data_IF_140429959733
#
_entry.id   IF_140429959733
#
_cell.length_a   1.000
_cell.length_b   1.000
_cell.length_c   1.000
_cell.angle_alpha   90.00
_cell.angle_beta   90.00
_cell.angle_gamma   90.00
#
_symmetry.space_group_name_H-M   'P 1'
#
loop_
_entity.id
_entity.type
_entity.pdbx_description
1 polymer ?
#
# COMPACT_ATOMS: atom_id res chain seq x y z
N UNK A 1 -23.38 17.30 -25.07
CA UNK A 1 -22.79 18.53 -26.21
C UNK A 1 -21.64 18.61 -26.51
N UNK A 2 -20.09 18.67 -26.96
CA UNK A 2 -19.17 19.00 -27.40
C UNK A 2 -19.48 20.83 -27.75
N UNK A 3 -18.13 21.38 -27.08
CA UNK A 3 -17.71 22.87 -26.89
C UNK A 3 -18.12 23.12 -28.66
N UNK A 4 -17.62 22.41 -29.52
CA UNK A 4 -17.69 23.13 -31.45
C UNK A 4 -19.11 23.00 -31.61
N UNK A 5 -19.99 21.72 -30.88
CA UNK A 5 -21.38 21.42 -31.35
C UNK A 5 -22.16 23.35 -30.74
N UNK A 6 -22.09 23.20 -29.08
CA UNK A 6 -22.21 24.63 -28.67
C UNK A 6 -21.81 25.53 -29.49
N UNK A 7 -21.01 25.92 -29.97
CA UNK A 7 -20.65 27.28 -30.83
C UNK A 7 -21.46 27.18 -32.47
N UNK A 8 -21.50 25.86 -33.17
CA UNK A 8 -22.14 26.00 -34.07
C UNK A 8 -23.52 26.29 -33.91
N UNK A 9 -24.66 26.07 -33.04
CA UNK A 9 -25.71 26.34 -32.52
C UNK A 9 -25.68 27.91 -32.41
N UNK A 10 -24.57 28.51 -31.36
CA UNK A 10 -24.65 29.96 -31.27
C UNK A 10 -24.31 30.70 -32.07
N UNK A 11 -23.53 30.55 -33.00
CA UNK A 11 -23.68 31.32 -34.38
C UNK A 11 -24.70 31.27 -35.49
N UNK A 12 -25.30 30.03 -35.09
CA UNK A 12 -26.99 29.78 -35.88
C UNK A 12 -28.28 30.62 -35.28
N UNK A 13 -28.19 31.48 -34.19
CA UNK A 13 -29.14 31.58 -33.68
C UNK A 13 -28.88 33.67 -33.53
N UNK A 14 -30.08 34.20 -32.86
CA UNK A 14 -29.86 35.34 -33.05
C UNK A 14 -29.28 35.99 -31.58
N UNK A 15 -28.61 37.25 -31.69
CA UNK A 15 -27.63 37.31 -30.57
C UNK A 15 -28.81 37.81 -29.76
N UNK A 16 -30.19 38.37 -29.45
CA UNK A 16 -30.84 38.50 -28.88
C UNK A 16 -31.48 37.05 -27.68
N UNK A 17 -31.67 35.94 -28.58
CA UNK A 17 -32.17 34.28 -28.03
C UNK A 17 -30.51 34.11 -27.33
N UNK A 18 -29.58 34.43 -27.90
CA UNK A 18 -27.96 34.11 -27.04
C UNK A 18 -27.79 34.87 -26.11
N UNK A 19 -28.09 36.15 -25.63
CA UNK A 19 -27.88 36.97 -24.47
C UNK A 19 -29.09 36.29 -23.58
N UNK A 20 -30.31 36.42 -24.01
CA UNK A 20 -31.52 35.03 -23.60
C UNK A 20 -30.80 34.31 -22.14
N UNK A 21 -30.56 32.88 -23.80
CA UNK A 21 -29.73 31.68 -23.17
C UNK A 21 -29.00 32.03 -22.12
N UNK A 22 -27.89 33.10 -22.29
CA UNK A 22 -27.53 33.28 -21.31
C UNK A 22 -27.73 33.66 -19.99
N UNK A 23 -28.26 34.39 -19.85
CA UNK A 23 -29.01 34.73 -18.37
C UNK A 23 -29.65 34.28 -17.99
N UNK A 24 -30.61 33.33 -18.82
CA UNK A 24 -31.21 32.01 -18.03
C UNK A 24 -30.17 30.94 -17.43
N UNK A 25 -29.32 30.70 -18.01
CA UNK A 25 -27.76 29.48 -17.35
C UNK A 25 -27.47 30.28 -16.49
N UNK A 26 -26.96 31.53 -16.46
CA UNK A 26 -26.26 32.39 -15.23
C UNK A 26 -27.07 32.19 -14.28
N UNK A 27 -28.13 32.34 -14.35
CA UNK A 27 -29.49 32.33 -12.83
C UNK A 27 -29.13 31.49 -12.21
N UNK A 28 -29.07 29.73 -13.09
CA UNK A 28 -28.54 29.03 -12.26
C UNK A 28 -27.46 28.21 -11.64
N UNK A 29 -27.04 29.20 -11.71
CA UNK A 29 -25.71 29.14 -11.27
C UNK A 29 -25.49 29.67 -9.66
N UNK A 30 -25.02 28.98 -8.45
CA UNK A 30 -24.81 29.34 -6.95
C UNK A 30 -24.00 30.27 -6.67
N UNK A 31 -24.00 31.02 -5.63
CA UNK A 31 -23.62 32.33 -5.37
C UNK A 31 -22.09 32.03 -5.09
N UNK A 32 -21.44 31.20 -5.06
CA UNK A 32 -20.07 30.73 -5.27
C UNK A 32 -19.51 30.55 -6.85
N UNK A 33 -19.84 29.84 -7.62
CA UNK A 33 -20.02 29.71 -9.07
C UNK A 33 -19.35 31.18 -9.60
N UNK A 34 -20.90 31.80 -8.95
CA UNK A 34 -20.87 33.24 -9.86
C UNK A 34 -19.70 33.90 -9.44
N UNK A 35 -19.47 34.39 -8.40
CA UNK A 35 -18.06 34.85 -7.79
C UNK A 35 -16.80 34.06 -8.44
N UNK A 36 -16.52 32.80 -9.05
CA UNK A 36 -15.58 32.63 -9.70
C UNK A 36 -15.46 33.00 -11.35
N UNK A 37 -17.25 32.95 -11.65
CA UNK A 37 -17.42 33.35 -13.22
C UNK A 37 -16.96 34.39 -13.72
N UNK A 38 -17.81 35.46 -12.87
CA UNK A 38 -17.98 36.96 -13.16
C UNK A 38 -16.61 37.43 -13.61
N UNK A 39 -15.22 37.72 -13.26
CA UNK A 39 -14.46 38.24 -14.05
C UNK A 39 -14.43 37.33 -15.22
N UNK A 40 -13.85 36.21 -15.15
CA UNK A 40 -14.17 35.81 -16.51
C UNK A 40 -14.85 36.33 -17.60
N UNK A 41 -16.12 36.29 -17.43
CA UNK A 41 -17.58 36.90 -18.32
C UNK A 41 -17.28 38.56 -18.41
N UNK A 42 -16.89 39.01 -17.56
CA UNK A 42 -16.35 40.82 -17.36
C UNK A 42 -15.38 40.95 -18.38
N UNK A 43 -14.27 39.88 -18.45
CA UNK A 43 -13.03 40.67 -19.35
C UNK A 43 -13.51 39.87 -20.95
N UNK A 44 -14.34 38.92 -20.93
CA UNK A 44 -14.79 38.41 -22.69
C UNK A 44 -15.41 39.48 -22.95
N UNK A 45 -16.66 40.00 -22.34
CA UNK A 45 -16.94 40.78 -22.81
C UNK A 45 -16.67 42.64 -23.08
N UNK A 46 -15.84 42.70 -22.32
CA UNK A 46 -14.80 43.98 -22.66
C UNK A 46 -13.95 43.93 -23.73
N UNK A 47 -13.63 42.27 -24.44
CA UNK A 47 -12.83 42.08 -25.72
C UNK A 47 -11.37 41.71 -25.15
N UNK A 48 -11.26 41.34 -23.67
CA UNK A 48 -10.20 40.93 -23.43
C UNK A 48 -10.06 39.31 -23.34
N UNK A 49 -9.23 38.85 -24.20
CA UNK A 49 -9.17 37.41 -23.99
C UNK A 49 -9.00 36.74 -22.95
N UNK A 50 -10.57 35.67 -22.71
CA UNK A 50 -10.34 35.47 -21.45
C UNK A 50 -8.97 34.57 -21.04
N UNK A 51 -8.35 34.86 -19.85
CA UNK A 51 -7.00 34.14 -19.39
C UNK A 51 -7.59 32.90 -19.80
N UNK A 52 -6.51 32.19 -20.88
CA UNK A 52 -6.91 30.64 -20.62
C UNK A 52 -6.42 30.32 -18.94
N UNK A 53 -7.00 29.81 -18.51
CA UNK A 53 -7.24 29.49 -16.90
C UNK A 53 -5.35 28.63 -17.37
N UNK A 54 -4.35 29.18 -17.33
CA UNK A 54 -3.22 28.63 -17.18
C UNK A 54 -3.24 27.15 -16.66
N UNK A 55 -3.01 26.79 -17.97
CA UNK A 55 -3.43 25.01 -17.61
C UNK A 55 -2.55 24.32 -16.04
N UNK A 56 -3.40 24.08 -15.49
CA UNK A 56 -3.24 24.62 -13.80
C UNK A 56 -1.96 25.00 -13.22
N UNK A 57 -1.80 26.16 -12.98
CA UNK A 57 -0.46 26.69 -12.47
C UNK A 57 0.16 25.88 -11.31
N UNK A 58 1.30 24.77 -11.55
CA UNK A 58 1.57 24.13 -10.86
C UNK A 58 1.54 24.85 -9.73
N UNK A 59 1.12 23.98 -8.59
CA UNK A 59 0.78 24.21 -7.24
C UNK A 59 2.30 24.09 -6.86
N UNK A 60 2.76 24.95 -6.66
CA UNK A 60 4.32 25.20 -6.52
C UNK A 60 4.68 24.20 -5.17
N UNK A 61 5.54 23.21 -5.62
CA UNK A 61 5.64 22.08 -4.23
C UNK A 61 5.78 22.71 -2.66
N UNK A 62 6.26 23.89 -2.40
CA UNK A 62 6.41 24.17 -0.94
C UNK A 62 4.81 24.58 -0.61
N UNK A 63 3.59 24.94 -1.55
CA UNK A 63 2.22 24.85 -1.10
C UNK A 63 1.98 23.33 -1.01
N UNK A 64 1.96 23.12 -1.92
CA UNK A 64 0.97 21.42 -1.54
C UNK A 64 1.78 21.01 -0.41
N UNK A 65 3.49 21.06 -0.03
CA UNK A 65 3.89 20.46 1.26
C UNK A 65 3.05 20.91 2.68
N UNK A 66 3.12 22.31 2.51
CA UNK A 66 2.22 23.03 3.95
C UNK A 66 0.68 22.28 3.66
N UNK A 67 -0.22 22.25 2.51
CA UNK A 67 -1.38 21.79 2.63
C UNK A 67 -1.80 20.22 2.95
N UNK A 68 -0.12 19.93 2.57
CA UNK A 68 -0.47 18.27 3.54
C UNK A 68 0.19 18.22 5.00
N UNK A 69 0.72 19.07 4.87
CA UNK A 69 1.79 19.17 6.46
C UNK A 69 0.08 19.77 7.69
N UNK A 70 -0.54 20.66 6.92
CA UNK A 70 -1.81 21.21 7.60
C UNK A 70 -2.66 20.26 7.38
N UNK A 71 -3.09 19.85 6.99
CA UNK A 71 -4.15 18.42 7.10
C UNK A 71 -3.59 17.36 7.68
N UNK A 72 -2.20 16.58 7.51
CA UNK A 72 -1.99 15.79 8.74
C UNK A 72 -2.21 16.17 9.78
N UNK A 73 -1.64 17.42 10.47
CA UNK A 73 -1.83 17.78 11.96
C UNK A 73 -3.63 17.67 12.39
N UNK A 74 -4.30 18.61 11.61
CA UNK A 74 -5.63 18.64 11.58
C UNK A 74 -6.75 16.92 11.83
N UNK A 75 -5.88 16.13 10.93
CA UNK A 75 -6.24 14.65 10.90
C UNK A 75 -6.05 13.98 12.17
N UNK A 76 -4.47 14.03 12.85
CA UNK A 76 -3.90 13.61 14.22
C UNK A 76 -5.13 14.29 15.24
N UNK A 77 -4.92 15.68 15.22
CA UNK A 77 -6.02 16.01 16.43
C UNK A 77 -7.34 15.96 15.80
N UNK A 78 -7.76 14.93 15.24
CA UNK A 78 -9.51 14.51 14.83
C UNK A 78 -9.89 15.96 14.49
N UNK A 79 -9.67 16.76 13.65
CA UNK A 79 -10.59 17.93 13.43
C UNK A 79 -11.62 17.13 12.08
N UNK A 80 -11.00 16.36 11.41
CA UNK A 80 -12.05 15.53 10.44
C UNK A 80 -13.12 14.75 10.65
N UNK A 81 -12.74 14.22 11.96
CA UNK A 81 -14.16 13.32 12.52
C UNK A 81 -14.93 14.07 13.59
N UNK A 82 -14.38 14.69 14.81
CA UNK A 82 -15.07 15.43 15.62
C UNK A 82 -15.93 16.59 15.33
N UNK A 83 -16.89 17.13 16.03
CA UNK A 83 -17.09 18.72 15.88
C UNK A 83 -15.96 19.74 16.58
N UNK A 84 -15.35 20.71 15.98
CA UNK A 84 -14.66 21.69 16.21
C UNK A 84 -14.86 22.95 15.15
N UNK A 85 -14.36 23.78 15.46
CA UNK A 85 -13.83 25.17 15.12
C UNK A 85 -13.30 25.20 13.77
N UNK A 86 -12.01 24.61 13.68
CA UNK A 86 -11.04 24.59 12.69
C UNK A 86 -11.52 23.94 11.48
N UNK A 87 -12.31 22.99 11.01
CA UNK A 87 -12.94 22.45 9.99
C UNK A 87 -14.29 22.65 10.07
N UNK A 88 -15.12 23.16 9.02
CA UNK A 88 -16.60 23.21 8.74
C UNK A 88 -16.83 22.13 8.63
N UNK A 89 -18.05 21.56 9.15
CA UNK A 89 -18.67 20.40 9.16
C UNK A 89 -19.27 19.82 7.32
N UNK A 90 -19.45 20.68 6.91
CA UNK A 90 -19.63 20.77 4.84
C UNK A 90 -18.05 20.61 4.54
N UNK A 91 -16.64 20.91 4.99
CA UNK A 91 -15.62 20.19 5.05
C UNK A 91 -14.68 18.96 5.12
N UNK A 92 -15.27 18.52 6.23
CA UNK A 92 -14.93 17.24 6.83
C UNK A 92 -15.06 16.06 6.02
N UNK A 93 -16.33 16.13 5.30
CA UNK A 93 -16.57 14.24 4.73
C UNK A 93 -15.43 15.07 2.94
N UNK A 94 -14.86 16.20 2.63
CA UNK A 94 -13.77 16.12 1.26
C UNK A 94 -12.05 15.53 2.04
N UNK A 95 -12.13 15.64 3.17
CA UNK A 95 -11.15 14.83 3.30
C UNK A 95 -10.68 13.67 2.45
N UNK A 96 -11.30 12.66 1.63
CA UNK A 96 -10.82 11.85 0.99
C UNK A 96 -10.49 12.52 -0.39
N UNK A 97 -10.80 13.37 -0.57
CA UNK A 97 -10.66 14.22 -2.21
C UNK A 97 -9.43 14.87 -1.88
N UNK A 98 -9.46 14.93 -0.56
CA UNK A 98 -8.23 16.00 -0.58
C UNK A 98 -7.07 15.24 -0.67
N UNK A 99 -6.63 13.38 -0.06
CA UNK A 99 -5.93 12.91 0.54
C UNK A 99 -5.53 12.03 -1.26
N UNK A 100 -6.30 12.16 -2.08
CA UNK A 100 -6.46 11.42 -3.41
C UNK A 100 -5.73 11.75 -4.20
N UNK A 101 -5.90 13.59 -4.02
CA UNK A 101 -5.48 14.74 -4.98
C UNK A 101 -3.69 14.95 -4.67
N UNK A 102 -3.30 14.54 -3.21
CA UNK A 102 -2.03 15.06 -2.58
C UNK A 102 -1.29 13.36 -3.15
N UNK A 103 -1.95 12.35 -2.70
CA UNK A 103 -1.01 11.38 -3.73
C UNK A 103 -0.86 11.64 -5.03
N UNK A 104 -2.54 11.94 -5.91
CA UNK A 104 -1.47 12.00 -7.10
C UNK A 104 -0.20 13.27 -7.71
N UNK A 105 -0.84 14.42 -6.96
CA UNK A 105 0.53 15.20 -7.44
C UNK A 105 1.42 14.91 -6.78
N UNK A 106 2.10 14.23 -5.58
CA UNK A 106 3.08 13.39 -5.26
C UNK A 106 3.55 12.98 -6.28
N UNK A 107 2.89 11.75 -6.95
CA UNK A 107 3.39 10.51 -7.68
C UNK A 107 3.86 11.24 -9.00
N UNK A 108 3.10 12.16 -9.37
CA UNK A 108 4.04 13.10 -10.78
C UNK A 108 5.25 13.83 -10.48
N UNK A 109 5.73 13.68 -9.13
CA UNK A 109 7.47 14.24 -8.79
C UNK A 109 8.06 13.06 -9.61
N UNK A 110 9.09 13.65 -10.04
CA UNK A 110 10.14 12.62 -11.03
C UNK A 110 11.17 12.45 -10.26
N UNK A 111 12.12 11.51 -9.86
CA UNK A 111 13.35 11.10 -8.87
C UNK A 111 14.38 12.51 -9.20
N UNK A 112 14.37 12.98 -10.20
CA UNK A 112 15.51 13.90 -10.45
C UNK A 112 15.08 15.44 -9.83
N UNK A 113 13.99 15.65 -9.58
CA UNK A 113 13.56 17.08 -8.72
C UNK A 113 14.36 17.05 -7.12
N UNK A 114 14.42 18.41 -7.10
CA UNK A 114 15.15 18.62 -5.89
C UNK A 114 14.30 18.43 -4.60
N UNK A 115 12.77 18.38 -5.15
CA UNK A 115 12.07 18.12 -3.77
C UNK A 115 11.76 16.45 -3.97
N UNK A 116 11.87 15.44 -4.56
CA UNK A 116 12.06 13.86 -4.42
C UNK A 116 11.60 13.42 -3.42
N UNK A 117 12.85 13.66 -2.29
CA UNK A 117 13.06 13.68 -0.98
C UNK A 117 11.81 13.48 0.01
N UNK A 118 11.54 15.33 -0.32
CA UNK A 118 10.44 15.77 0.45
C UNK A 118 9.20 15.25 0.20
N UNK A 119 8.98 15.02 -1.31
CA UNK A 119 7.35 14.54 -1.79
C UNK A 119 7.72 12.54 -1.41
N UNK A 120 8.84 12.02 -1.09
CA UNK A 120 8.49 10.65 -0.97
C UNK A 120 8.25 10.59 0.69
N UNK A 121 8.91 11.67 1.53
CA UNK A 121 8.47 11.63 2.77
C UNK A 121 7.00 11.88 3.54
N UNK A 122 6.27 12.90 2.54
CA UNK A 122 5.02 13.05 2.48
C UNK A 122 3.99 12.12 2.44
N UNK A 123 4.31 11.57 1.11
CA UNK A 123 3.95 10.26 0.80
C UNK A 123 3.49 9.05 1.63
N UNK A 124 4.71 9.04 2.34
CA UNK A 124 5.30 8.17 3.32
C UNK A 124 4.22 8.56 4.39
N UNK A 125 4.27 9.62 5.22
CA UNK A 125 3.11 10.23 6.02
C UNK A 125 1.98 10.04 5.80
N UNK A 126 1.67 10.63 4.75
CA UNK A 126 0.30 10.29 3.98
C UNK A 126 0.00 8.92 4.21
N UNK A 127 0.49 7.80 3.97
CA UNK A 127 0.64 6.06 3.69
C UNK A 127 0.43 5.85 5.75
N UNK A 128 1.08 6.03 6.39
CA UNK A 128 0.82 6.04 7.59
C UNK A 128 -0.27 6.40 8.19
N UNK A 129 -0.58 7.75 7.95
CA UNK A 129 -2.19 8.42 8.80
C UNK A 129 -3.46 7.42 8.01
N UNK A 130 -2.83 7.17 6.87
CA UNK A 130 -4.44 6.34 6.75
C UNK A 130 -4.37 4.94 6.94
N UNK A 131 -3.23 4.37 7.23
CA UNK A 131 -2.69 2.66 8.03
C UNK A 131 -3.63 2.95 9.24
N UNK A 132 -3.08 4.53 10.52
CA UNK A 132 -3.54 4.17 11.57
C UNK A 132 -5.43 4.99 11.48
N UNK A 133 -5.76 5.40 10.13
CA UNK A 133 -7.14 5.64 10.28
C UNK A 133 -7.96 4.60 10.34
N UNK A 134 -7.47 3.51 9.70
CA UNK A 134 -8.14 2.03 9.97
C UNK A 134 -8.09 1.74 11.31
N UNK A 135 -7.61 1.87 12.71
CA UNK A 135 -7.62 1.25 13.49
C UNK A 135 -8.12 2.66 14.50
N UNK A 136 -8.42 3.88 13.87
CA UNK A 136 -8.85 4.92 14.90
C UNK A 136 -9.61 5.91 14.20
N UNK A 137 -10.52 6.83 14.91
CA UNK A 137 -11.47 7.65 14.81
C UNK A 137 -11.16 8.38 14.34
N UNK A 138 -10.09 8.85 12.81
CA UNK A 138 -9.42 10.18 12.32
C UNK A 138 -10.08 10.83 11.38
N UNK A 139 -11.06 9.78 10.58
CA UNK A 139 -12.19 10.11 9.82
C UNK A 139 -13.25 9.66 10.22
N UNK A 140 -14.21 9.99 9.76
CA UNK A 140 -15.89 9.36 9.57
C UNK A 140 -15.74 8.42 8.57
N UNK A 141 -15.26 7.08 8.81
CA UNK A 141 -14.85 5.90 7.19
C UNK A 141 -14.86 4.72 8.73
N UNK A 142 -15.31 3.92 8.16
CA UNK A 142 -15.04 2.08 8.60
C UNK A 142 -13.72 1.96 8.16
N UNK A 143 -13.36 2.06 6.87
CA UNK A 143 -12.26 2.06 5.64
C UNK A 143 -11.51 3.05 5.35
N UNK A 144 -10.06 3.66 5.46
CA UNK A 144 -10.00 4.90 4.89
C UNK A 144 -9.59 4.66 3.95
N UNK A 145 -8.50 3.65 3.64
CA UNK A 145 -8.00 3.42 2.27
C UNK A 145 -9.24 3.08 1.03
N UNK A 146 -10.89 2.47 0.99
CA UNK A 146 -11.21 1.88 0.43
C UNK A 146 -12.25 3.54 0.22
N UNK A 147 -12.23 4.54 1.35
CA UNK A 147 -12.75 6.10 1.01
C UNK A 147 -11.84 6.83 0.36
N UNK A 148 -10.45 6.42 0.37
CA UNK A 148 -9.63 7.43 -0.98
C UNK A 148 -9.84 6.78 -2.39
N UNK A 149 -10.36 5.35 -2.34
CA UNK A 149 -10.34 4.80 -3.44
C UNK A 149 -9.25 4.30 -3.71
N UNK A 150 -8.53 3.95 -3.10
CA UNK A 150 -6.82 3.47 -3.12
C UNK A 150 -7.43 1.11 -2.48
N UNK A 151 -6.59 0.66 -2.86
CA UNK A 151 -6.39 -0.64 -2.04
C UNK A 151 -4.98 -0.52 -1.45
N UNK A 152 -4.86 -0.73 0.00
CA UNK A 152 -3.55 -0.83 1.03
C UNK A 152 -2.26 -1.22 0.34
N UNK A 153 -2.42 -2.17 -0.57
CA UNK A 153 -1.20 -2.71 -1.11
C UNK A 153 -0.72 -2.13 -2.45
N UNK A 154 -1.70 -1.45 -3.01
CA UNK A 154 -1.67 -0.85 -4.34
C UNK A 154 -0.95 0.98 -3.95
N UNK A 155 -1.47 1.44 -2.77
CA UNK A 155 -0.93 2.19 -2.32
C UNK A 155 0.85 2.05 -1.87
N UNK A 156 0.86 1.39 -0.99
CA UNK A 156 2.31 0.28 -0.44
C UNK A 156 3.02 0.38 -1.50
N UNK A 157 2.60 -0.04 -2.83
CA UNK A 157 3.33 -0.38 -3.99
C UNK A 157 3.70 1.29 -4.45
N UNK A 158 3.16 1.73 -4.84
CA UNK A 158 3.35 3.28 -5.16
C UNK A 158 4.63 3.45 -4.13
N UNK A 159 4.45 3.89 -2.46
CA UNK A 159 5.36 4.00 -2.40
C UNK A 159 6.33 3.61 -2.01
N UNK A 160 6.78 2.28 -2.26
CA UNK A 160 8.22 1.25 -2.15
C UNK A 160 8.85 1.85 -3.45
N UNK A 161 7.76 1.75 -4.69
CA UNK A 161 8.28 2.18 -6.00
C UNK A 161 9.08 3.76 -5.75
N UNK A 162 8.51 5.02 -5.17
CA UNK A 162 9.03 5.93 -5.19
C UNK A 162 10.32 6.22 -4.37
N UNK A 163 9.77 5.29 -2.69
CA UNK A 163 11.58 5.03 -2.11
C UNK A 163 12.71 4.62 -2.67
N UNK A 164 12.35 3.72 -3.73
CA UNK A 164 13.97 2.88 -4.27
C UNK A 164 14.21 3.27 -5.33
N UNK A 165 13.37 4.25 -6.09
CA UNK A 165 13.99 5.01 -6.98
C UNK A 165 14.84 5.97 -6.71
N UNK A 166 15.16 6.40 -5.31
CA UNK A 166 15.78 6.92 -4.37
C UNK A 166 17.42 6.51 -4.01
N UNK A 167 17.31 4.94 -4.37
CA UNK A 167 18.03 3.98 -4.18
C UNK A 167 17.86 2.92 -3.23
N UNK A 168 18.75 1.73 -3.03
CA UNK A 168 18.24 0.81 -2.33
C UNK A 168 19.29 1.30 -0.72
N UNK A 169 19.05 1.91 0.15
CA UNK A 169 19.88 2.36 1.03
C UNK A 169 19.44 1.37 2.14
N UNK A 170 20.13 1.11 3.80
CA UNK A 170 19.22 0.19 5.04
C UNK A 170 18.71 1.31 5.69
N UNK A 171 18.12 2.03 5.30
CA UNK A 171 17.42 3.17 6.11
C UNK A 171 15.91 3.08 5.36
N UNK A 172 16.15 3.34 4.04
CA UNK A 172 15.16 3.21 2.85
C UNK A 172 14.26 1.57 3.76
N UNK A 173 15.19 0.66 2.83
CA UNK A 173 14.74 -0.69 3.11
C UNK A 173 14.12 -0.98 4.51
N UNK A 174 14.79 -1.07 5.59
CA UNK A 174 14.58 -0.85 7.12
C UNK A 174 13.41 -0.17 7.43
N UNK A 175 12.68 0.83 6.76
CA UNK A 175 11.20 1.81 6.93
C UNK A 175 10.67 1.30 6.03
N UNK A 176 10.55 0.65 4.90
CA UNK A 176 9.96 -0.05 4.33
C UNK A 176 9.21 -1.53 4.87
N UNK A 177 10.36 -2.21 5.26
CA UNK A 177 9.92 -3.16 6.31
C UNK A 177 9.43 -2.95 7.06
N UNK A 178 9.45 -1.83 8.04
CA UNK A 178 8.72 -1.35 9.26
C UNK A 178 7.06 -1.10 8.48
N UNK A 179 6.94 -0.46 7.33
CA UNK A 179 5.76 -0.11 7.22
C UNK A 179 4.74 -1.46 6.50
N UNK A 180 5.46 -2.28 5.92
CA UNK A 180 4.79 -3.65 5.58
C UNK A 180 4.79 -4.43 6.96
N UNK A 181 5.56 -4.24 8.34
CA UNK A 181 4.70 -5.38 8.95
C UNK A 181 3.91 -4.66 10.00
N UNK A 182 4.20 -3.57 10.22
CA UNK A 182 2.97 -2.87 11.35
C UNK A 182 1.96 -1.58 10.62
N UNK A 183 1.02 -1.16 11.82
CA UNK A 183 -0.08 -0.48 11.29
C UNK A 183 -1.25 -0.75 11.04
N UNK A 184 -2.16 -0.02 11.24
CA UNK A 184 -3.76 -0.50 10.68
C UNK A 184 -3.65 -1.06 9.54
N UNK A 185 -4.57 -1.97 8.95
CA UNK A 185 -4.71 -2.92 7.99
C UNK A 185 -6.31 -2.27 7.71
N UNK A 186 -6.44 -1.90 6.53
CA UNK A 186 -7.67 -2.25 5.35
C UNK A 186 -8.66 -3.68 6.03
N UNK A 187 -9.97 -3.25 5.84
CA UNK A 187 -10.38 -4.35 5.66
C UNK A 187 -10.25 -5.84 5.15
N UNK A 188 -10.25 -5.01 3.66
CA UNK A 188 -9.62 -5.88 2.63
C UNK A 188 -8.25 -6.05 2.55
N UNK A 189 -7.23 -6.01 3.50
CA UNK A 189 -6.11 -6.20 3.59
C UNK A 189 -5.42 -7.02 4.30
N UNK A 190 -4.40 -8.05 4.40
CA UNK A 190 -3.20 -8.06 5.33
C UNK A 190 -1.97 -7.90 5.15
N UNK A 191 -1.39 -8.18 6.48
CA UNK A 191 0.43 -7.46 6.19
C UNK A 191 0.89 -8.64 5.09
N UNK A 192 0.86 -9.76 5.40
CA UNK A 192 2.13 -10.39 3.89
C UNK A 192 1.21 -9.98 2.49
N UNK A 193 0.39 -9.18 2.29
CA UNK A 193 0.09 -8.51 1.18
C UNK A 193 0.75 -7.32 0.40
N UNK A 194 1.50 -6.85 1.63
CA UNK A 194 2.61 -5.30 1.64
C UNK A 194 3.67 -6.07 1.50
N UNK A 195 4.08 -6.91 2.72
CA UNK A 195 5.19 -8.01 2.32
C UNK A 195 5.60 -7.92 0.87
N UNK A 196 4.56 -8.92 0.67
CA UNK A 196 5.04 -9.39 -1.01
C UNK A 196 5.39 -8.57 -1.53
N UNK A 197 4.10 -7.31 -1.86
CA UNK A 197 4.84 -6.45 -2.30
C UNK A 197 6.08 -5.64 -2.38
N UNK A 198 6.81 -5.34 -1.05
CA UNK A 198 7.95 -4.87 -0.53
C UNK A 198 9.16 -6.45 -1.77
N UNK A 199 8.83 -7.97 -1.25
CA UNK A 199 9.53 -8.36 -1.64
C UNK A 199 9.82 -8.45 -3.40
N UNK A 200 8.83 -8.55 -3.99
CA UNK A 200 9.04 -7.80 -5.54
C UNK A 200 9.16 -6.71 -6.17
N UNK A 201 10.11 -6.00 -5.00
CA UNK A 201 10.30 -5.05 -5.19
C UNK A 201 12.05 -4.86 -4.78
N UNK A 202 12.19 -5.89 -4.05
CA UNK A 202 13.97 -6.35 -3.33
C UNK A 202 14.55 -7.67 -4.95
N UNK A 203 15.19 -6.52 -6.28
CA UNK A 203 15.51 -6.97 -7.21
C UNK A 203 16.59 -7.45 -7.33
N UNK A 204 17.69 -7.77 -6.54
CA UNK A 204 19.01 -7.91 -6.62
C UNK A 204 19.01 -9.04 -5.23
N UNK A 205 19.85 -10.17 -4.82
CA UNK A 205 20.43 -10.64 -3.94
C UNK A 205 21.16 -10.45 -3.25
N UNK A 206 22.13 -9.15 -3.07
CA UNK A 206 22.58 -7.92 -2.60
C UNK A 206 21.48 -7.31 -1.35
N UNK A 207 20.31 -6.49 -2.19
CA UNK A 207 19.93 -5.86 -1.18
C UNK A 207 18.19 -7.06 -0.52
N UNK A 208 18.51 -8.17 -1.00
CA UNK A 208 17.35 -9.39 -0.25
C UNK A 208 18.09 -9.63 0.77
N UNK A 209 19.94 -9.44 0.87
CA UNK A 209 20.35 -9.71 1.89
C UNK A 209 20.62 -8.94 2.96
N UNK A 210 20.78 -7.33 2.58
CA UNK A 210 20.65 -6.05 3.41
C UNK A 210 18.97 -6.24 4.18
N UNK A 211 17.58 -6.73 3.23
CA UNK A 211 16.40 -6.58 3.92
C UNK A 211 16.14 -7.53 5.26
N UNK A 212 17.36 -8.92 4.83
CA UNK A 212 17.29 -9.84 6.03
C UNK A 212 17.98 -9.18 7.38
N UNK A 213 18.92 -8.80 6.94
CA UNK A 213 19.74 -8.38 7.91
C UNK A 213 19.13 -6.99 8.94
N UNK A 214 18.47 -6.22 8.05
CA UNK A 214 17.66 -5.10 8.69
C UNK A 214 16.22 -5.58 9.10
N UNK A 215 15.88 -6.31 8.97
CA UNK A 215 14.38 -7.69 9.50
C UNK A 215 15.09 -8.15 10.66
N UNK A 216 15.93 -8.11 10.77
CA UNK A 216 16.52 -9.48 11.97
C UNK A 216 16.77 -8.12 13.04
N UNK A 217 17.23 -7.61 12.90
CA UNK A 217 17.83 -6.02 13.48
C UNK A 217 16.38 -5.78 14.44
N UNK A 218 15.50 -5.20 13.20
CA UNK A 218 14.13 -4.99 13.74
C UNK A 218 13.34 -6.08 14.59
N UNK A 219 13.36 -7.17 14.52
CA UNK A 219 13.08 -8.46 14.77
C UNK A 219 13.47 -8.21 16.59
N UNK A 220 15.22 -8.12 16.90
CA UNK A 220 15.47 -7.94 17.95
C UNK A 220 15.05 -6.69 18.98
N UNK A 221 15.19 -5.69 18.18
CA UNK A 221 14.33 -4.74 18.94
C UNK A 221 13.01 -4.50 19.31
N UNK A 222 11.88 -5.00 18.54
CA UNK A 222 10.65 -5.32 19.10
C UNK A 222 10.87 -6.42 20.44
N UNK A 223 11.56 -7.39 19.87
CA UNK A 223 11.25 -8.66 21.16
C UNK A 223 12.04 -8.16 22.23
N UNK A 224 12.74 -6.89 21.97
CA UNK A 224 13.09 -6.25 23.44
C UNK A 224 11.81 -5.66 24.25
N UNK A 225 11.62 -4.84 22.98
CA UNK A 225 9.87 -3.88 23.71
C UNK A 225 8.89 -4.83 23.98
N UNK A 226 9.12 -5.83 23.52
CA UNK A 226 7.90 -6.68 23.79
C UNK A 226 7.71 -7.53 25.34
N UNK A 227 9.57 -8.09 25.36
CA UNK A 227 9.62 -8.43 27.35
C UNK A 227 9.59 -7.30 28.33
N UNK A 228 9.44 -5.90 27.67
CA UNK A 228 9.26 -4.90 28.67
C UNK A 228 7.84 -4.61 28.38
N UNK A 229 6.55 -4.88 27.88
CA UNK A 229 5.89 -4.29 27.87
C UNK A 229 4.60 -5.56 28.69
N UNK A 230 3.63 -5.08 29.32
CA UNK A 230 3.08 -6.01 30.05
C UNK A 230 1.46 -6.27 29.00
N UNK A 231 1.58 -8.46 29.44
CA UNK A 231 0.45 -8.18 28.48
C UNK A 231 -0.94 -7.29 28.74
N UNK A 232 -1.17 -6.41 29.17
CA UNK A 232 -2.54 -5.64 29.73
C UNK A 232 -2.28 -4.62 28.92
N UNK A 233 -1.23 -3.83 28.15
CA UNK A 233 -0.86 -2.75 27.26
C UNK A 233 -1.28 -3.66 26.18
N UNK A 234 -2.22 -3.19 24.91
CA UNK A 234 -2.36 -3.37 23.58
C UNK A 234 -1.23 -3.41 22.85
N UNK A 235 -0.76 -2.57 22.85
CA UNK A 235 0.90 -2.58 22.92
C UNK A 235 1.68 -3.68 22.70
N UNK A 236 1.52 -4.74 23.54
CA UNK A 236 2.31 -5.98 23.58
C UNK A 236 1.59 -6.89 22.80
N UNK A 237 0.32 -6.49 22.46
CA UNK A 237 -0.11 -7.55 20.92
C UNK A 237 0.69 -6.83 19.53
N UNK A 238 0.28 -5.94 19.80
CA UNK A 238 0.97 -4.99 18.18
C UNK A 238 2.70 -5.92 18.16
N UNK A 239 3.03 -5.59 18.96
CA UNK A 239 4.53 -5.93 19.02
C UNK A 239 4.61 -7.55 18.77
N UNK A 240 3.90 -8.42 19.64
CA UNK A 240 3.71 -9.86 19.11
C UNK A 240 3.61 -10.15 17.51
N UNK A 241 2.42 -9.69 17.17
CA UNK A 241 2.21 -9.10 15.57
C UNK A 241 3.35 -8.76 14.47
N UNK A 242 3.61 -7.87 14.92
CA UNK A 242 4.95 -6.97 14.17
C UNK A 242 6.23 -7.88 14.77
N UNK A 243 6.12 -8.98 15.16
CA UNK A 243 7.24 -9.81 15.56
C UNK A 243 7.62 -10.80 14.74
N UNK A 244 5.99 -11.55 14.44
CA UNK A 244 5.32 -12.56 13.58
C UNK A 244 5.68 -12.44 12.10
N UNK A 245 4.96 -10.92 11.75
CA UNK A 245 5.15 -10.85 10.43
C UNK A 245 6.54 -10.07 10.18
N UNK A 246 7.67 -9.49 10.67
CA UNK A 246 9.04 -9.39 10.46
C UNK A 246 9.36 -11.06 10.45
N UNK A 247 9.24 -11.87 11.00
CA UNK A 247 9.61 -13.66 10.98
C UNK A 247 9.32 -14.24 9.69
N UNK A 248 8.10 -13.80 8.71
CA UNK A 248 7.52 -13.99 7.75
C UNK A 248 8.70 -13.54 6.67
N UNK A 249 8.86 -12.21 6.75
CA UNK A 249 9.52 -11.19 5.59
C UNK A 249 10.68 -12.00 5.84
N UNK A 250 11.33 -12.06 6.80
CA UNK A 250 12.90 -13.05 6.42
C UNK A 250 12.92 -14.48 5.94
N UNK A 251 11.91 -15.50 6.61
CA UNK A 251 11.62 -16.22 5.76
C UNK A 251 10.82 -16.46 3.98
N UNK A 252 10.18 -15.20 3.83
CA UNK A 252 10.33 -14.96 2.52
C UNK A 252 11.29 -14.74 1.42
N UNK A 253 12.30 -13.93 2.37
CA UNK A 253 13.03 -13.50 1.36
C UNK A 253 13.96 -14.54 1.65
N UNK A 254 14.08 -15.47 2.36
CA UNK A 254 15.26 -16.84 2.41
C UNK A 254 14.45 -17.28 0.99
N UNK A 255 13.48 -17.60 0.80
CA UNK A 255 12.72 -18.65 0.18
C UNK A 255 13.19 -17.52 -1.78
N UNK A 256 12.95 -16.61 -1.35
CA UNK A 256 13.36 -15.65 -2.81
C UNK A 256 15.17 -15.67 -3.39
N UNK A 257 15.62 -16.19 -2.05
CA UNK A 257 17.27 -16.56 -2.44
C UNK A 257 17.57 -17.76 -3.03
N UNK A 258 16.60 -19.11 -2.58
CA UNK A 258 17.13 -20.05 -2.42
C UNK A 258 17.62 -20.88 -1.26
N UNK A 259 17.71 -19.93 -0.58
CA UNK A 259 18.43 -20.37 1.17
C UNK A 259 17.38 -20.51 2.30
N UNK A 260 16.14 -21.53 1.77
CA UNK A 260 14.93 -21.29 2.71
C UNK A 260 15.87 -21.71 4.32
N UNK A 261 16.12 -22.56 4.41
CA UNK A 261 17.10 -23.75 5.10
C UNK A 261 17.21 -22.37 6.90
N UNK A 262 18.32 -21.41 6.74
CA UNK A 262 18.08 -20.25 8.00
C UNK A 262 17.19 -19.80 8.00
N UNK A 263 16.22 -19.68 7.19
CA UNK A 263 15.06 -19.00 7.11
C UNK A 263 13.93 -19.36 8.06
N UNK A 264 14.15 -20.54 7.64
CA UNK A 264 12.90 -21.94 8.73
C UNK A 264 13.39 -21.52 10.11
N UNK A 265 14.35 -22.11 10.19
CA UNK A 265 14.83 -22.15 11.52
C UNK A 265 14.92 -20.91 12.19
N UNK A 266 15.14 -19.53 11.71
CA UNK A 266 14.79 -18.07 12.58
C UNK A 266 12.88 -18.02 12.40
N UNK A 267 12.51 -18.46 11.83
CA UNK A 267 11.16 -18.21 11.63
C UNK A 267 10.58 -19.08 13.12
N UNK A 268 10.57 -20.65 12.95
CA UNK A 268 10.44 -21.10 14.16
C UNK A 268 10.90 -21.06 15.65
N UNK A 269 12.24 -20.22 15.52
CA UNK A 269 13.20 -19.57 16.73
C UNK A 269 12.22 -18.66 17.62
N UNK A 270 11.86 -17.58 16.13
CA UNK A 270 11.77 -16.47 17.02
C UNK A 270 9.96 -15.63 17.01
N UNK A 271 9.32 -16.43 16.26
CA UNK A 271 7.99 -16.25 15.94
C UNK A 271 7.54 -16.79 17.22
N UNK A 272 6.44 -15.37 17.55
CA UNK A 272 5.68 -15.60 19.08
C UNK A 272 4.71 -16.28 19.19
N UNK A 273 3.90 -17.04 18.00
CA UNK A 273 2.34 -17.36 17.90
C UNK A 273 2.41 -18.04 18.88
N UNK A 274 0.78 -17.89 19.49
CA UNK A 274 0.18 -18.28 20.50
C UNK A 274 0.74 -20.41 20.81
N UNK A 275 1.06 -21.38 19.71
CA UNK A 275 1.50 -22.72 20.00
C UNK A 275 2.47 -22.50 18.80
N UNK A 276 3.49 -23.73 18.65
CA UNK A 276 4.49 -23.74 17.80
C UNK A 276 3.45 -24.36 16.66
N UNK A 277 2.11 -25.14 16.76
CA UNK A 277 1.83 -25.58 15.58
C UNK A 277 0.71 -24.88 15.02
N UNK A 278 0.94 -23.48 15.66
CA UNK A 278 0.56 -22.56 14.46
C UNK A 278 1.45 -22.18 13.98
N UNK A 279 2.51 -21.91 14.61
CA UNK A 279 3.96 -21.20 14.07
C UNK A 279 4.05 -22.26 12.98
N UNK A 280 3.46 -23.25 12.88
CA UNK A 280 4.24 -24.26 12.02
C UNK A 280 2.79 -24.06 10.75
N UNK A 281 1.55 -24.08 10.99
CA UNK A 281 0.37 -23.36 10.15
C UNK A 281 0.77 -22.42 9.56
N UNK A 282 1.44 -21.19 10.23
CA UNK A 282 1.53 -20.03 9.47
C UNK A 282 2.75 -19.78 9.02
N UNK A 283 3.89 -20.64 8.89
CA UNK A 283 4.53 -21.14 8.12
C UNK A 283 4.67 -21.55 6.40
N UNK A 284 3.86 -22.94 7.21
CA UNK A 284 2.82 -23.41 5.77
C UNK A 284 2.45 -22.34 4.79
N UNK A 285 1.62 -21.54 5.36
CA UNK A 285 0.68 -20.65 4.69
C UNK A 285 1.54 -20.08 3.91
N UNK A 286 2.61 -19.15 4.63
CA UNK A 286 3.37 -18.36 3.56
C UNK A 286 4.09 -19.51 2.15
N UNK A 287 4.20 -20.19 2.63
CA UNK A 287 4.56 -21.41 1.16
C UNK A 287 3.94 -21.20 0.54
N UNK A 288 2.13 -21.65 0.89
CA UNK A 288 0.71 -22.09 0.14
C UNK A 288 1.00 -20.62 -0.97
N UNK A 289 1.14 -19.25 -0.52
CA UNK A 289 1.29 -17.96 -0.90
C UNK A 289 1.94 -17.88 -2.02
N UNK A 290 3.54 -18.07 -1.72
CA UNK A 290 4.17 -18.03 -2.34
C UNK A 290 4.39 -19.03 -3.70
N UNK A 291 3.58 -19.93 -3.92
CA UNK A 291 3.20 -21.06 -4.28
C UNK A 291 4.73 -22.24 -4.59
N UNK A 292 5.04 -22.24 -3.13
CA UNK A 292 6.33 -23.09 -3.01
C UNK A 292 5.99 -24.56 -2.40
N UNK A 293 5.57 -25.46 -3.10
CA UNK A 293 4.77 -26.98 -3.03
C UNK A 293 6.08 -27.63 -2.31
N UNK A 294 7.07 -27.60 -2.73
CA UNK A 294 8.27 -28.51 -2.19
C UNK A 294 8.81 -27.77 -1.19
N UNK A 295 8.89 -26.74 -0.90
CA UNK A 295 9.47 -25.91 0.45
C UNK A 295 8.06 -26.14 1.19
N UNK A 296 6.83 -26.39 1.17
CA UNK A 296 6.01 -26.66 2.09
C UNK A 296 6.12 -27.58 2.60
N UNK A 297 6.40 -28.91 1.68
CA UNK A 297 6.80 -30.42 2.16
C UNK A 297 8.18 -30.44 3.36
N UNK A 298 9.06 -29.38 3.25
CA UNK A 298 10.61 -29.07 3.73
C UNK A 298 10.03 -28.57 5.09
N UNK A 299 8.97 -27.51 5.12
CA UNK A 299 8.90 -26.81 6.78
C UNK A 299 7.54 -27.68 7.25
N UNK A 300 7.15 -28.82 6.55
CA UNK A 300 6.11 -29.76 7.63
C UNK A 300 6.96 -30.32 7.69
N UNK A 301 7.87 -31.00 7.17
CA UNK A 301 8.97 -32.17 7.93
C UNK A 301 9.66 -31.51 8.99
N UNK A 302 10.37 -30.29 9.14
CA UNK A 302 10.74 -29.59 9.65
C UNK A 302 10.40 -29.81 10.65
N UNK A 303 8.92 -28.98 10.78
CA UNK A 303 8.13 -29.13 12.08
C UNK A 303 7.76 -30.81 12.96
N UNK A 304 7.75 -31.89 12.19
CA UNK A 304 7.69 -33.12 12.95
C UNK A 304 9.21 -32.89 13.06
N UNK A 305 10.41 -32.55 13.15
CA UNK A 305 11.35 -32.86 13.34
C UNK A 305 11.94 -32.08 14.86
N UNK A 306 10.81 -31.44 15.00
CA UNK A 306 10.91 -30.58 16.08
C UNK A 306 9.41 -30.84 17.04
N UNK A 307 9.23 -32.15 16.84
CA UNK A 307 8.26 -33.00 17.56
C UNK A 307 6.86 -32.25 17.84
N UNK A 308 6.69 -31.63 16.72
CA UNK A 308 5.31 -30.73 16.74
C UNK A 308 4.44 -31.64 16.00
N UNK A 309 3.02 -31.33 16.75
CA UNK A 309 1.87 -32.57 16.39
C UNK A 309 1.08 -31.60 15.25
N UNK A 310 1.36 -32.11 14.41
CA UNK A 310 -0.01 -31.04 13.68
C UNK A 310 -1.07 -31.54 13.92
N UNK A 311 -1.97 -30.31 13.54
CA UNK A 311 -3.86 -30.90 13.66
C UNK A 311 -3.88 -31.32 11.78
N UNK A 312 -5.48 -32.57 11.83
CA UNK A 312 -5.62 -33.45 10.64
C UNK A 312 -5.48 -32.67 9.07
N UNK A 313 -5.96 -31.79 9.13
CA UNK A 313 -5.83 -31.19 7.94
C UNK A 313 -4.77 -30.88 7.57
N UNK A 314 -3.28 -30.57 8.59
CA UNK A 314 -2.23 -30.44 7.57
C UNK A 314 -1.05 -31.82 6.78
N UNK A 315 -2.23 -32.70 8.10
CA UNK A 315 -1.55 -34.20 7.93
C UNK A 315 -1.84 -34.62 6.28
N UNK A 316 -3.20 -34.09 6.16
CA UNK A 316 -4.01 -35.10 5.13
C UNK A 316 -3.59 -34.11 3.68
N UNK A 317 -3.31 -32.93 3.78
CA UNK A 317 -2.34 -32.03 2.94
C UNK A 317 -0.72 -32.25 2.50
N UNK A 318 0.00 -32.63 3.65
CA UNK A 318 1.26 -33.52 3.68
C UNK A 318 0.81 -34.62 2.90
N UNK A 319 0.57 -35.71 3.02
CA UNK A 319 -0.04 -36.74 2.53
C UNK A 319 -0.16 -36.86 1.14
N UNK A 320 -1.08 -36.30 0.60
CA UNK A 320 -1.49 -35.53 -0.64
C UNK A 320 -0.64 -34.88 -1.55
N UNK A 321 0.31 -34.00 -0.95
CA UNK A 321 1.11 -33.28 -1.91
C UNK A 321 2.48 -34.17 -1.90
N UNK A 322 2.53 -35.20 -0.98
CA UNK A 322 4.09 -36.07 -1.42
C UNK A 322 3.39 -36.74 -2.38
N UNK A 323 2.15 -37.72 -2.32
CA UNK A 323 1.64 -38.51 -3.20
C UNK A 323 2.20 -38.11 -4.73
N UNK A 324 1.49 -36.56 -4.76
CA UNK A 324 1.60 -35.88 -6.31
C UNK A 324 3.32 -35.56 -6.25
N UNK A 325 3.80 -35.35 -5.58
CA UNK A 325 5.38 -35.33 -6.07
C UNK A 325 6.11 -36.59 -6.30
N UNK A 326 5.41 -38.00 -5.52
CA UNK A 326 6.15 -38.99 -6.31
C UNK A 326 5.17 -39.26 -7.50
N UNK A 327 4.44 -38.89 -7.92
CA UNK A 327 3.70 -39.82 -9.23
C UNK A 327 4.33 -38.87 -10.16
N UNK A 328 4.64 -37.17 -10.06
CA UNK A 328 5.31 -36.62 -11.11
C UNK A 328 7.07 -37.00 -11.27
N UNK A 329 7.13 -37.91 -10.14
CA UNK A 329 9.06 -37.96 -10.49
C UNK A 329 8.70 -39.47 -11.19
N UNK A 330 7.87 -39.80 -10.88
CA UNK A 330 7.87 -41.24 -11.96
C UNK A 330 7.42 -41.21 -13.03
N UNK A 331 6.51 -40.04 -13.57
CA UNK A 331 6.20 -39.87 -14.63
C UNK A 331 7.70 -39.27 -15.42
N UNK A 332 8.27 -38.40 -14.88
CA UNK A 332 9.44 -37.57 -15.60
C UNK A 332 10.42 -38.57 -15.64
N UNK A 333 10.63 -39.99 -14.66
CA UNK A 333 11.49 -40.77 -15.10
C UNK A 333 11.20 -41.72 -16.01
N UNK A 334 9.83 -41.82 -16.59
CA UNK A 334 9.36 -43.17 -17.44
C UNK A 334 9.50 -42.13 -18.87
N UNK A 335 9.26 -40.74 -19.45
CA UNK A 335 9.93 -39.72 -20.11
C UNK A 335 11.46 -40.00 -20.68
N UNK A 336 12.19 -39.90 -19.62
CA UNK A 336 13.58 -40.05 -19.85
C UNK A 336 14.04 -41.20 -20.77
N UNK A 337 13.63 -42.06 -19.69
CA UNK A 337 13.62 -43.71 -20.35
C UNK A 337 13.18 -43.83 -22.28
N UNK A 338 12.23 -42.80 -22.30
CA UNK A 338 11.69 -42.65 -23.58
C UNK A 338 12.54 -42.31 -24.89
N UNK A 339 13.87 -42.07 -24.54
CA UNK A 339 14.59 -41.09 -25.35
C UNK A 339 14.15 -40.73 -26.75
N UNK A 340 14.58 -39.52 -27.34
CA UNK A 340 14.12 -39.59 -28.98
C UNK A 340 14.38 -40.79 -30.06
N UNK A 341 13.04 -40.93 -30.01
CA UNK A 341 13.18 -42.29 -31.48
C UNK A 341 14.02 -42.41 -32.57
N UNK A 342 15.12 -43.47 -33.09
CA UNK A 342 15.54 -43.18 -34.09
C UNK A 342 14.83 -42.50 -35.44
N UNK A 343 14.18 -41.77 -35.81
CA UNK A 343 14.09 -42.03 -37.00
C UNK A 343 15.18 -41.55 -37.85
N UNK A 344 15.37 -42.46 -38.53
CA UNK A 344 16.64 -43.32 -39.82
C UNK A 344 15.61 -43.27 -40.75
#
# INVERSE_FOLDING_TARGET
MKIQELRSLLGKADRSYVEKAFAESYKQLTKSQKEEIDPVIIDILEGREAEKKKKGSAVSFEKLEQEIEDFIENAYAQNYFAPNRVIPKSQRPKWRFMVKNFIKELEKILVESENYDRAVKLLTELYKLICEACNYYLFSTDDAFRSIGWSQPDLFALLVKKTFAAGYTRENISSLISLAVSGGLSREALHTMQEMVLLSELKTSDVKQIAIEEAKKLTDDREKKWKDTSKNNNRWYELEEEINELCAVILMVSVELAEPEEGIKFYFKHAQNSSREITMYCALQLMDWMEEEELWIKVYEYGISKKIRPREGLIRSYEKRKNKMTVKTEENAAADEKGPGENI
#
